data_IF_677398525687
#
_entry.id   IF_677398525687
#
_cell.length_a   1.000
_cell.length_b   1.000
_cell.length_c   1.000
_cell.angle_alpha   90.00
_cell.angle_beta   90.00
_cell.angle_gamma   90.00
#
_symmetry.space_group_name_H-M   'P 1'
#
loop_
_entity.id
_entity.type
_entity.pdbx_description
1 polymer ?
#
# COMPACT_ATOMS: atom_id res chain seq x y z
N UNK A 1 24.85 10.00 14.05
CA UNK A 1 24.55 8.55 13.88
C UNK A 1 24.31 8.39 12.15
N UNK A 2 25.13 8.06 10.99
CA UNK A 2 25.02 7.74 10.02
C UNK A 2 24.86 6.19 10.27
N UNK A 3 23.54 5.64 9.35
CA UNK A 3 23.60 4.48 9.45
C UNK A 3 24.12 3.64 8.41
N UNK A 4 25.08 2.31 8.81
CA UNK A 4 25.91 1.66 8.25
C UNK A 4 25.02 1.12 6.87
N UNK A 5 25.40 1.47 5.46
CA UNK A 5 24.73 0.95 4.39
C UNK A 5 25.16 -0.18 4.79
N UNK A 6 24.24 -1.35 5.07
CA UNK A 6 24.78 -2.64 5.43
C UNK A 6 25.53 -3.39 3.71
N UNK A 7 26.40 -3.52 3.92
CA UNK A 7 27.35 -4.30 3.09
C UNK A 7 26.70 -5.44 2.35
N UNK A 8 25.34 -5.97 2.73
CA UNK A 8 25.00 -6.67 1.90
C UNK A 8 24.47 -6.56 0.87
N UNK A 9 24.81 -7.34 0.04
CA UNK A 9 24.21 -7.28 -1.45
C UNK A 9 22.83 -6.89 -2.00
N UNK A 10 22.21 -6.07 -2.05
CA UNK A 10 20.81 -5.67 -2.65
C UNK A 10 20.52 -6.80 -3.87
N UNK A 11 19.96 -7.68 -3.78
CA UNK A 11 19.52 -8.42 -4.88
C UNK A 11 18.42 -8.99 -5.01
N UNK A 12 17.73 -8.49 -4.04
CA UNK A 12 15.87 -9.75 -4.15
C UNK A 12 15.39 -7.74 -4.47
N UNK A 13 14.49 -8.24 -5.46
CA UNK A 13 13.45 -7.39 -6.11
C UNK A 13 12.73 -6.34 -4.25
N UNK A 14 12.43 -5.25 -5.01
CA UNK A 14 11.84 -4.56 -4.16
C UNK A 14 10.47 -4.61 -3.78
N UNK A 15 10.15 -4.74 -2.79
CA UNK A 15 8.50 -5.27 -2.38
C UNK A 15 7.59 -4.48 -3.16
N UNK A 16 6.21 -4.81 -2.95
CA UNK A 16 5.15 -3.83 -3.03
C UNK A 16 4.92 -2.44 -2.29
N UNK A 17 5.06 -2.68 -1.15
CA UNK A 17 5.08 -1.66 -0.28
C UNK A 17 6.18 -1.06 -0.23
N UNK A 18 7.56 -1.78 -0.54
CA UNK A 18 8.84 -0.70 -0.77
C UNK A 18 8.10 0.30 -2.05
N UNK A 19 8.12 0.00 -2.90
CA UNK A 19 7.45 0.78 -4.53
C UNK A 19 6.30 1.88 -3.85
N UNK A 20 5.47 1.22 -2.92
CA UNK A 20 4.49 2.17 -2.60
C UNK A 20 4.83 3.36 -1.87
N UNK A 21 6.08 3.13 -0.71
CA UNK A 21 6.50 3.83 -0.02
C UNK A 21 7.60 4.90 -0.41
N UNK A 22 8.11 4.33 -1.79
CA UNK A 22 9.27 5.25 -3.10
C UNK A 22 8.08 6.05 -3.64
N UNK A 23 6.99 5.91 -4.19
CA UNK A 23 5.86 6.63 -4.70
C UNK A 23 5.77 7.48 -3.80
N UNK A 24 5.38 7.50 -2.76
CA UNK A 24 4.61 8.13 -1.72
C UNK A 24 6.04 9.25 -1.69
N UNK A 25 7.21 9.28 -1.30
CA UNK A 25 8.09 10.23 -1.01
C UNK A 25 8.66 10.95 -1.96
N UNK A 26 8.16 10.36 -3.22
CA UNK A 26 8.53 11.23 -5.00
C UNK A 26 9.58 10.84 -5.59
N UNK A 27 9.80 9.34 -4.94
CA UNK A 27 11.01 8.90 -5.65
C UNK A 27 9.92 8.07 -7.23
N UNK A 28 10.14 8.78 -8.57
CA UNK A 28 9.95 7.79 -9.08
C UNK A 28 11.24 8.17 -10.53
N UNK A 29 10.58 7.15 -11.56
CA UNK A 29 11.80 7.35 -12.82
C UNK A 29 11.10 8.55 -13.40
N UNK A 30 11.62 9.05 -13.75
CA UNK A 30 11.72 10.44 -14.73
C UNK A 30 13.24 10.43 -15.74
N UNK A 31 12.85 10.50 -17.21
CA UNK A 31 13.56 10.71 -17.94
C UNK A 31 13.56 12.28 -18.37
N UNK A 32 14.19 13.30 -18.41
CA UNK A 32 14.29 14.43 -18.96
C UNK A 32 14.69 14.35 -20.07
N UNK A 33 15.05 13.51 -21.06
CA UNK A 33 15.21 13.41 -22.56
C UNK A 33 14.01 13.36 -23.22
N UNK A 34 12.95 12.28 -22.64
CA UNK A 34 11.52 12.06 -23.03
C UNK A 34 10.45 13.49 -22.42
N UNK A 35 10.52 14.31 -21.90
CA UNK A 35 10.14 15.52 -20.96
C UNK A 35 10.74 16.31 -22.11
N UNK A 36 12.12 16.55 -22.78
CA UNK A 36 12.08 17.41 -23.86
C UNK A 36 11.64 16.92 -25.22
N UNK A 37 11.67 15.78 -25.55
CA UNK A 37 11.38 15.97 -26.74
C UNK A 37 9.73 15.92 -27.13
N UNK A 38 8.90 15.42 -25.82
CA UNK A 38 7.54 15.99 -25.54
C UNK A 38 7.21 17.06 -25.87
N UNK A 39 8.09 17.49 -25.22
CA UNK A 39 8.04 19.53 -25.03
C UNK A 39 8.03 20.20 -26.73
N UNK A 40 9.03 19.50 -27.25
CA UNK A 40 9.89 20.31 -28.39
C UNK A 40 8.65 19.82 -30.07
N UNK A 41 8.24 18.25 -29.25
CA UNK A 41 7.65 17.71 -30.37
C UNK A 41 5.54 18.61 -30.68
N UNK A 42 5.50 18.41 -29.02
CA UNK A 42 4.18 19.58 -29.20
C UNK A 42 3.70 20.50 -29.22
N UNK A 43 5.39 21.62 -29.22
CA UNK A 43 5.40 23.21 -29.74
C UNK A 43 5.75 22.73 -31.32
N UNK A 44 6.23 22.13 -32.01
CA UNK A 44 6.12 22.43 -33.22
C UNK A 44 5.11 21.73 -33.98
N UNK A 45 4.42 20.73 -33.41
CA UNK A 45 3.17 19.80 -34.01
C UNK A 45 1.99 21.01 -33.96
N UNK A 46 2.07 22.02 -32.63
CA UNK A 46 1.57 22.94 -32.96
C UNK A 46 1.29 24.06 -33.26
N UNK A 47 2.37 24.62 -34.04
CA UNK A 47 3.20 25.75 -35.02
C UNK A 47 2.96 25.29 -36.58
N UNK A 48 2.54 24.00 -36.56
CA UNK A 48 2.42 23.17 -37.67
C UNK A 48 1.13 23.10 -37.96
N UNK A 49 -0.05 23.07 -36.87
CA UNK A 49 -1.71 22.74 -37.13
C UNK A 49 -2.10 23.80 -36.60
N UNK A 50 -1.75 25.07 -36.00
CA UNK A 50 -1.87 26.41 -35.92
C UNK A 50 -1.47 27.48 -36.78
N UNK A 51 -0.16 27.49 -37.28
CA UNK A 51 0.75 28.28 -37.57
C UNK A 51 -0.08 29.46 -38.57
N UNK A 52 -0.90 28.52 -39.57
CA UNK A 52 -1.57 30.03 -40.42
C UNK A 52 -2.81 30.71 -39.87
N UNK A 53 -3.21 29.87 -38.79
CA UNK A 53 -4.13 30.93 -37.86
C UNK A 53 -3.57 32.04 -36.92
N UNK A 54 -2.26 31.79 -36.23
CA UNK A 54 -1.88 32.13 -35.54
C UNK A 54 -1.15 33.38 -36.65
N UNK A 55 -0.61 33.35 -37.70
CA UNK A 55 0.24 34.11 -38.40
C UNK A 55 -1.08 35.48 -39.18
N UNK A 56 -2.23 35.06 -39.51
CA UNK A 56 -3.19 35.26 -39.69
C UNK A 56 -3.86 36.40 -38.61
N UNK A 57 -3.84 35.90 -37.65
CA UNK A 57 -4.61 36.92 -36.13
C UNK A 57 -3.69 37.41 -35.70
N UNK A 58 -2.06 37.56 -36.28
CA UNK A 58 -0.80 38.28 -35.46
C UNK A 58 -0.87 39.56 -36.64
N UNK A 59 -0.70 38.91 -37.67
CA UNK A 59 -0.67 39.56 -38.89
C UNK A 59 -1.80 40.80 -39.40
N UNK A 60 -3.36 40.52 -38.42
CA UNK A 60 -4.78 41.27 -38.46
C UNK A 60 -4.22 42.48 -37.43
N UNK A 61 -3.57 41.73 -36.18
CA UNK A 61 -3.40 42.82 -35.08
C UNK A 61 -2.65 43.33 -35.23
N UNK A 62 -1.38 43.08 -36.41
CA UNK A 62 -0.33 44.34 -36.65
C UNK A 62 -1.08 45.47 -37.62
N UNK A 63 -1.47 45.27 -38.58
CA UNK A 63 -2.41 45.95 -39.84
C UNK A 63 -3.05 46.64 -38.61
N UNK A 64 -4.16 45.87 -37.88
CA UNK A 64 -4.62 47.17 -36.91
C UNK A 64 -4.17 48.03 -36.22
N UNK A 65 -2.79 47.72 -35.86
CA UNK A 65 -2.20 48.62 -34.78
C UNK A 65 -1.28 49.63 -35.38
N UNK A 66 -1.09 49.48 -36.86
CA UNK A 66 -0.74 50.29 -38.02
C UNK A 66 -1.64 51.17 -38.47
N UNK A 67 -2.89 50.82 -38.91
CA UNK A 67 -3.74 51.72 -39.17
C UNK A 67 -4.42 52.16 -38.26
N UNK A 68 -4.44 53.26 -37.93
CA UNK A 68 -5.58 54.14 -37.56
C UNK A 68 -5.82 55.69 -38.16
N UNK A 69 -7.02 56.26 -37.94
CA UNK A 69 -7.77 57.14 -38.01
C UNK A 69 -7.02 58.65 -37.48
N UNK A 70 -6.79 59.56 -38.45
CA UNK A 70 -6.63 60.90 -37.91
C UNK A 70 -6.88 61.28 -36.41
N UNK A 71 -8.15 60.98 -35.85
CA UNK A 71 -9.00 61.52 -34.67
C UNK A 71 -8.61 60.81 -33.36
N UNK A 72 -8.32 59.44 -33.65
CA UNK A 72 -7.89 58.32 -32.53
C UNK A 72 -5.99 58.32 -32.32
N UNK A 73 -5.41 59.54 -33.37
CA UNK A 73 -3.65 59.82 -32.84
C UNK A 73 -3.78 60.53 -31.61
N UNK A 74 -5.01 61.59 -31.66
CA UNK A 74 -4.99 62.66 -30.81
C UNK A 74 -5.43 62.44 -29.35
N UNK A 75 -6.65 61.71 -29.52
CA UNK A 75 -7.08 60.95 -28.43
C UNK A 75 -6.26 60.10 -27.34
N UNK A 76 -5.97 60.25 -26.14
CA UNK A 76 -4.70 59.38 -25.15
C UNK A 76 -5.93 58.38 -25.24
N UNK A 77 -6.85 58.25 -24.88
CA UNK A 77 -8.16 57.33 -24.35
C UNK A 77 -8.20 55.97 -25.56
N UNK A 78 -8.53 56.96 -26.59
CA UNK A 78 -8.66 55.84 -27.92
C UNK A 78 -7.02 55.01 -28.05
N UNK A 79 -5.67 55.69 -27.93
CA UNK A 79 -4.92 55.17 -28.03
C UNK A 79 -4.36 53.62 -26.69
N UNK A 80 -5.31 54.26 -25.64
CA UNK A 80 -4.97 53.10 -24.43
C UNK A 80 -5.38 52.05 -25.26
N UNK A 81 -7.10 52.04 -25.45
CA UNK A 81 -7.89 50.66 -25.80
C UNK A 81 -7.73 50.45 -27.00
N UNK A 82 -6.98 50.75 -28.15
CA UNK A 82 -6.36 50.33 -29.14
C UNK A 82 -4.88 49.76 -28.79
N UNK A 83 -4.24 49.92 -27.84
CA UNK A 83 -2.73 49.50 -27.72
C UNK A 83 -3.42 47.82 -26.60
N UNK A 84 -4.47 47.89 -25.66
CA UNK A 84 -5.37 47.00 -24.94
C UNK A 84 -5.61 45.71 -26.06
N UNK A 85 -6.47 46.29 -27.20
CA UNK A 85 -7.31 45.43 -27.65
C UNK A 85 -5.91 44.53 -28.71
N UNK A 86 -4.83 45.41 -28.98
CA UNK A 86 -4.00 44.25 -30.23
C UNK A 86 -3.34 43.60 -29.23
N UNK A 87 -2.93 43.89 -27.92
CA UNK A 87 -2.08 43.08 -27.06
C UNK A 87 -3.12 42.07 -26.85
N UNK A 88 -4.55 41.78 -26.42
CA UNK A 88 -5.24 40.69 -25.87
C UNK A 88 -5.43 40.01 -27.71
N UNK A 89 -5.65 40.66 -28.66
CA UNK A 89 -5.58 39.59 -30.00
C UNK A 89 -4.50 39.03 -30.15
N UNK A 90 -3.24 39.64 -29.38
CA UNK A 90 -1.69 39.20 -30.03
C UNK A 90 -1.55 37.61 -29.07
N UNK A 91 -2.20 38.10 -27.67
CA UNK A 91 -2.71 36.67 -26.57
C UNK A 91 -3.46 35.81 -27.43
N UNK A 92 -4.40 35.87 -27.58
CA UNK A 92 -5.33 35.24 -28.51
C UNK A 92 -4.75 34.83 -29.25
N UNK A 93 -3.63 35.15 -30.29
CA UNK A 93 -2.75 34.15 -31.52
C UNK A 93 -1.79 32.93 -30.82
N UNK A 94 -1.44 33.78 -29.56
CA UNK A 94 -0.97 32.47 -29.22
C UNK A 94 -1.17 31.50 -28.22
N UNK A 95 -2.50 31.99 -27.57
CA UNK A 95 -3.01 30.81 -26.50
C UNK A 95 -3.20 29.73 -27.14
N UNK A 96 -3.43 29.06 -28.39
CA UNK A 96 -3.36 27.49 -28.82
C UNK A 96 -1.84 26.85 -28.20
N UNK A 97 -0.82 27.90 -28.73
CA UNK A 97 0.76 26.96 -28.33
C UNK A 97 0.53 26.97 -27.18
N UNK A 98 0.08 28.29 -26.11
CA UNK A 98 0.82 28.34 -24.44
C UNK A 98 -0.38 26.94 -24.03
N UNK A 99 -1.52 27.04 -24.66
CA UNK A 99 -2.67 25.78 -23.38
C UNK A 99 -1.36 24.74 -24.26
N UNK A 100 -1.32 24.14 -25.30
CA UNK A 100 -0.91 22.71 -25.77
C UNK A 100 0.60 22.64 -24.80
N UNK A 101 1.42 23.58 -24.52
CA UNK A 101 2.69 23.91 -24.04
C UNK A 101 2.44 23.43 -22.15
N UNK A 102 1.17 24.19 -22.16
CA UNK A 102 1.15 23.74 -20.51
C UNK A 102 0.46 22.67 -20.23
N UNK A 103 -0.17 21.93 -21.13
CA UNK A 103 -0.58 20.56 -21.15
C UNK A 103 0.48 19.67 -21.43
N UNK A 104 1.75 19.61 -22.47
CA UNK A 104 2.86 18.88 -22.15
C UNK A 104 3.55 19.08 -21.26
N UNK A 105 3.39 20.54 -20.62
CA UNK A 105 4.44 20.50 -19.77
C UNK A 105 3.86 19.64 -17.84
N UNK A 106 2.75 19.28 -17.86
CA UNK A 106 2.04 18.78 -16.70
C UNK A 106 2.46 17.31 -17.60
N UNK A 107 1.74 16.93 -18.80
CA UNK A 107 1.82 15.11 -19.28
C UNK A 107 3.31 14.86 -19.10
N UNK A 108 4.03 15.28 -19.51
CA UNK A 108 5.60 14.59 -19.75
C UNK A 108 5.90 13.81 -18.69
N UNK A 109 6.01 14.59 -17.55
CA UNK A 109 6.91 13.88 -16.49
C UNK A 109 5.79 12.76 -15.82
N UNK A 110 4.71 12.55 -16.23
CA UNK A 110 3.99 11.48 -16.11
C UNK A 110 3.85 10.24 -16.44
N UNK A 111 4.59 10.51 -17.57
CA UNK A 111 4.69 9.43 -18.89
C UNK A 111 5.28 8.21 -18.28
N UNK A 112 6.39 8.45 -17.53
CA UNK A 112 7.04 7.39 -16.77
C UNK A 112 6.51 7.13 -15.19
N UNK A 113 6.62 8.39 -14.61
CA UNK A 113 6.42 8.20 -12.93
C UNK A 113 4.81 8.05 -12.80
N UNK A 114 4.65 8.23 -13.72
CA UNK A 114 2.41 8.35 -13.25
C UNK A 114 2.37 9.50 -12.58
N UNK A 115 1.07 9.76 -11.77
CA UNK A 115 0.56 10.94 -11.52
C UNK A 115 0.92 10.99 -10.22
N UNK A 116 1.78 11.78 -9.61
CA UNK A 116 2.33 12.23 -8.18
C UNK A 116 1.93 13.54 -7.53
N UNK A 117 1.04 13.45 -6.59
CA UNK A 117 0.84 14.53 -6.07
C UNK A 117 1.44 14.37 -3.95
N UNK A 118 2.49 14.45 -3.80
CA UNK A 118 3.16 14.05 -2.75
C UNK A 118 3.54 15.06 -2.10
N UNK A 119 2.82 15.58 -0.89
CA UNK A 119 3.11 16.54 -0.46
C UNK A 119 4.50 16.71 0.80
N UNK A 120 5.30 15.24 0.96
CA UNK A 120 6.26 15.09 1.53
C UNK A 120 7.52 15.63 0.55
N UNK A 121 7.52 15.56 -0.70
CA UNK A 121 8.29 15.99 -1.51
C UNK A 121 8.80 16.85 -1.51
N UNK A 122 7.74 18.07 -1.10
CA UNK A 122 7.76 19.69 -0.43
C UNK A 122 8.40 20.01 0.05
N UNK A 123 8.83 19.24 1.42
CA UNK A 123 9.13 19.54 2.73
C UNK A 123 10.99 19.72 2.51
N UNK A 124 11.27 21.54 2.97
CA UNK A 124 13.03 21.37 2.64
C UNK A 124 13.69 19.97 3.64
N UNK A 125 14.39 19.51 2.74
CA UNK A 125 15.78 18.64 2.84
C UNK A 125 17.01 19.50 3.34
N UNK A 126 17.04 20.02 4.68
CA UNK A 126 18.36 20.62 5.03
C UNK A 126 19.60 19.97 4.92
N UNK A 127 19.16 18.59 5.11
CA UNK A 127 20.61 17.19 4.62
C UNK A 127 20.74 17.62 3.76
N UNK A 128 20.29 18.12 2.74
CA UNK A 128 21.03 18.24 1.15
C UNK A 128 21.35 19.17 0.99
N UNK A 129 21.84 20.53 1.45
CA UNK A 129 22.29 21.84 2.02
C UNK A 129 23.51 21.71 2.21
N UNK A 130 24.60 20.76 2.43
CA UNK A 130 25.90 20.51 3.03
C UNK A 130 26.67 20.45 1.72
N UNK A 131 27.59 21.58 1.76
CA UNK A 131 28.63 21.92 0.62
C UNK A 131 29.71 20.97 -0.03
N UNK A 132 30.18 20.37 1.86
CA UNK A 132 30.98 19.72 1.42
C UNK A 132 31.12 18.08 1.11
N UNK A 133 29.88 17.75 1.48
CA UNK A 133 29.11 16.49 0.47
C UNK A 133 28.28 16.86 -0.68
N UNK A 134 28.28 17.81 -1.33
CA UNK A 134 27.99 18.44 -2.69
C UNK A 134 28.93 18.21 -3.32
N UNK A 135 30.45 18.49 -2.58
CA UNK A 135 31.20 18.70 -3.57
C UNK A 135 31.84 17.17 -3.82
N UNK A 136 31.74 16.36 -2.63
CA UNK A 136 31.63 14.84 -2.88
C UNK A 136 31.05 14.35 -4.15
N UNK A 137 29.62 14.54 -4.12
CA UNK A 137 28.89 13.78 -5.23
C UNK A 137 28.88 14.16 -6.65
N UNK A 138 29.85 15.56 -6.55
CA UNK A 138 30.36 16.18 -7.95
C UNK A 138 31.21 15.30 -8.87
N UNK A 139 32.14 14.45 -7.78
CA UNK A 139 33.37 13.37 -8.55
C UNK A 139 32.91 12.36 -8.23
N UNK A 140 31.77 12.01 -7.72
CA UNK A 140 31.48 10.39 -8.04
C UNK A 140 31.26 9.92 -9.11
N UNK A 141 31.38 8.51 -9.40
CA UNK A 141 31.66 7.56 -10.15
C UNK A 141 30.29 7.35 -11.20
N UNK A 142 29.26 7.95 -10.56
CA UNK A 142 27.76 8.03 -11.43
C UNK A 142 27.35 9.21 -12.07
N UNK A 143 28.21 10.68 -11.13
CA UNK A 143 28.52 12.20 -11.62
C UNK A 143 29.22 11.82 -13.07
N UNK A 144 30.28 11.41 -13.11
CA UNK A 144 31.23 10.99 -14.29
C UNK A 144 30.74 10.19 -15.71
N UNK A 145 29.84 8.93 -15.38
CA UNK A 145 29.08 8.46 -16.65
C UNK A 145 28.13 9.20 -16.73
N UNK A 146 27.04 9.95 -15.95
CA UNK A 146 26.24 10.94 -16.55
C UNK A 146 27.01 11.96 -17.09
N UNK A 147 28.40 12.71 -17.26
CA UNK A 147 28.62 13.35 -17.87
C UNK A 147 29.15 12.97 -19.35
N UNK A 148 30.03 11.45 -19.30
CA UNK A 148 29.87 10.65 -20.24
C UNK A 148 28.78 10.72 -21.46
N UNK A 149 27.38 10.25 -20.76
CA UNK A 149 26.24 9.99 -21.13
C UNK A 149 25.75 11.65 -22.02
N UNK A 150 25.63 12.76 -21.26
CA UNK A 150 25.83 14.14 -22.10
C UNK A 150 26.42 14.59 -22.99
N UNK A 151 27.59 14.36 -23.18
CA UNK A 151 28.32 14.27 -24.27
C UNK A 151 28.36 13.48 -25.26
N UNK A 152 28.44 12.20 -25.43
CA UNK A 152 27.67 11.62 -26.38
C UNK A 152 26.36 11.66 -27.39
N UNK A 153 25.72 12.62 -25.97
CA UNK A 153 23.96 12.90 -26.50
C UNK A 153 24.21 13.90 -27.11
N UNK A 154 25.12 15.11 -26.51
CA UNK A 154 25.25 16.57 -27.77
C UNK A 154 25.88 16.12 -28.95
N UNK A 155 27.15 15.21 -29.06
CA UNK A 155 27.87 15.00 -29.96
C UNK A 155 26.78 14.47 -31.04
N UNK A 156 26.17 13.23 -30.55
CA UNK A 156 24.51 12.65 -31.41
C UNK A 156 23.94 13.87 -31.57
N UNK A 157 23.00 13.96 -31.28
CA UNK A 157 22.57 15.91 -31.79
C UNK A 157 22.68 16.76 -32.43
N UNK A 158 24.06 16.91 -32.44
CA UNK A 158 24.95 18.33 -33.13
C UNK A 158 25.75 17.47 -34.25
N UNK A 159 25.90 16.16 -34.33
CA UNK A 159 26.90 15.64 -35.87
C UNK A 159 25.16 15.72 -36.83
N UNK A 160 23.94 15.31 -36.04
CA UNK A 160 22.76 14.84 -36.75
C UNK A 160 22.13 16.28 -37.43
N UNK A 161 22.57 17.34 -36.62
CA UNK A 161 21.95 18.86 -36.86
C UNK A 161 22.55 19.85 -37.98
N UNK A 162 24.28 18.90 -37.93
CA UNK A 162 25.04 19.52 -38.59
C UNK A 162 24.94 19.02 -40.15
N UNK A 163 24.43 17.83 -40.09
CA UNK A 163 24.55 17.00 -41.09
C UNK A 163 22.57 17.19 -42.15
N UNK A 164 22.04 18.14 -41.24
CA UNK A 164 20.43 18.44 -42.02
C UNK A 164 20.88 19.64 -42.33
N UNK A 165 21.15 20.72 -41.82
CA UNK A 165 21.93 22.28 -41.77
C UNK A 165 22.68 21.85 -43.43
N UNK A 166 24.58 21.36 -43.14
CA UNK A 166 24.88 21.24 -44.57
C UNK A 166 24.48 20.65 -45.56
N UNK A 167 22.89 19.68 -45.66
CA UNK A 167 22.54 19.06 -46.70
C UNK A 167 21.67 19.73 -47.33
N UNK A 168 21.09 21.11 -46.68
CA UNK A 168 20.13 22.18 -47.01
C UNK A 168 20.94 23.26 -47.54
N UNK A 169 22.22 23.65 -47.23
CA UNK A 169 22.78 24.25 -47.90
C UNK A 169 22.51 24.99 -48.90
N UNK A 170 22.42 24.11 -50.31
CA UNK A 170 21.88 24.67 -51.28
C UNK A 170 20.19 25.30 -51.25
N UNK A 171 19.70 24.51 -50.71
CA UNK A 171 18.43 25.49 -50.44
C UNK A 171 18.32 26.42 -50.14
N UNK A 172 19.42 26.65 -48.97
CA UNK A 172 19.27 28.38 -48.11
C UNK A 172 19.92 29.38 -48.84
N UNK A 173 20.81 28.73 -49.78
CA UNK A 173 21.36 29.96 -50.81
C UNK A 173 20.46 30.20 -51.97
N UNK A 174 19.84 28.91 -52.70
CA UNK A 174 18.14 29.44 -53.54
C UNK A 174 17.48 29.96 -53.26
N UNK A 175 17.38 30.34 -52.02
CA UNK A 175 15.97 31.72 -51.69
C UNK A 175 16.37 33.00 -51.69
N UNK A 176 17.58 33.54 -52.05
CA UNK A 176 18.01 34.39 -52.47
C UNK A 176 17.96 35.09 -53.81
N UNK A 177 17.26 33.65 -54.52
CA UNK A 177 17.19 34.19 -55.60
C UNK A 177 15.20 34.27 -55.79
N UNK A 178 14.55 34.09 -54.94
CA UNK A 178 13.48 34.09 -55.32
C UNK A 178 12.17 35.11 -54.60
N UNK A 179 10.97 35.57 -55.02
CA UNK A 179 10.23 36.94 -54.96
C UNK A 179 10.20 36.20 -53.25
N UNK A 180 10.10 37.25 -52.27
CA UNK A 180 10.39 37.82 -51.03
C UNK A 180 9.02 36.89 -49.93
N UNK A 181 7.80 36.57 -51.22
CA UNK A 181 6.49 36.16 -50.39
C UNK A 181 6.95 34.26 -50.86
N UNK A 182 7.24 33.54 -51.81
CA UNK A 182 7.61 32.28 -51.43
C UNK A 182 8.58 32.01 -50.90
N UNK A 183 9.95 33.01 -51.12
CA UNK A 183 11.16 32.69 -50.20
C UNK A 183 10.99 32.70 -48.54
N UNK A 184 10.50 33.52 -48.23
CA UNK A 184 9.15 33.44 -46.82
C UNK A 184 8.71 31.61 -46.23
N UNK A 185 7.80 31.50 -47.54
CA UNK A 185 7.04 30.37 -47.25
C UNK A 185 8.19 29.28 -47.55
N UNK A 186 9.14 29.26 -47.95
CA UNK A 186 10.19 28.19 -48.45
C UNK A 186 11.11 27.92 -46.90
N UNK A 187 11.19 29.25 -46.71
CA UNK A 187 12.28 29.09 -45.16
C UNK A 187 11.38 28.85 -44.10
N UNK A 188 10.07 29.04 -43.67
CA UNK A 188 9.39 28.64 -42.70
C UNK A 188 9.00 26.67 -43.18
N UNK A 189 8.86 25.95 -43.89
CA UNK A 189 9.11 24.85 -44.47
C UNK A 189 10.64 24.40 -44.55
N UNK A 190 11.44 24.90 -44.84
CA UNK A 190 12.79 24.64 -44.70
C UNK A 190 13.39 24.40 -42.95
N UNK A 191 13.04 25.37 -42.03
CA UNK A 191 12.89 25.38 -40.73
C UNK A 191 12.12 24.22 -40.01
N UNK A 192 10.65 24.04 -40.50
CA UNK A 192 9.82 23.25 -39.72
C UNK A 192 10.76 21.76 -40.01
N UNK A 193 11.17 21.53 -41.47
CA UNK A 193 11.33 20.19 -41.87
C UNK A 193 12.88 20.04 -40.89
N UNK A 194 13.61 20.68 -40.82
CA UNK A 194 14.96 20.91 -39.94
C UNK A 194 14.69 20.86 -38.51
N UNK A 195 13.72 21.35 -38.45
CA UNK A 195 13.64 21.21 -36.17
C UNK A 195 12.84 19.72 -36.49
N UNK A 196 11.75 19.39 -36.96
CA UNK A 196 11.29 17.49 -37.60
C UNK A 196 12.45 17.15 -36.89
N UNK A 197 13.57 17.00 -38.06
CA UNK A 197 14.51 15.89 -37.85
C UNK A 197 15.13 15.93 -36.73
N UNK A 198 16.07 17.18 -36.60
CA UNK A 198 16.09 17.46 -34.90
C UNK A 198 15.51 16.65 -33.68
N UNK A 199 14.07 16.83 -33.99
CA UNK A 199 13.29 16.38 -32.44
C UNK A 199 13.46 14.86 -33.11
N UNK A 200 13.20 14.35 -34.13
CA UNK A 200 12.80 13.10 -34.37
C UNK A 200 14.73 12.34 -34.07
N UNK A 201 15.49 13.01 -34.18
CA UNK A 201 16.88 12.00 -33.30
C UNK A 201 16.84 12.42 -31.86
N UNK A 202 16.12 13.55 -31.42
CA UNK A 202 15.91 13.27 -29.70
C UNK A 202 15.24 12.55 -28.88
N UNK A 203 14.37 11.32 -29.85
CA UNK A 203 13.49 10.06 -30.00
C UNK A 203 14.09 9.22 -29.96
N UNK A 204 15.54 9.22 -30.85
CA UNK A 204 16.29 8.01 -30.49
C UNK A 204 17.00 8.47 -29.02
N UNK A 205 17.48 9.19 -28.59
CA UNK A 205 18.08 9.72 -27.41
C UNK A 205 16.85 8.98 -26.31
N UNK A 206 15.55 9.67 -26.37
CA UNK A 206 14.62 9.01 -25.43
C UNK A 206 14.20 7.58 -25.36
N UNK A 207 14.28 7.38 -26.45
CA UNK A 207 13.99 5.60 -26.74
C UNK A 207 15.31 4.70 -26.05
N UNK A 208 16.50 5.74 -25.83
CA UNK A 208 17.48 4.68 -24.90
C UNK A 208 17.61 5.37 -23.66
N UNK A 209 17.08 6.21 -23.57
CA UNK A 209 17.05 6.95 -22.17
C UNK A 209 15.85 6.18 -21.09
N UNK A 210 14.93 5.78 -21.47
CA UNK A 210 13.38 5.73 -20.85
C UNK A 210 13.95 4.31 -20.26
N UNK A 211 14.04 3.22 -21.51
CA UNK A 211 14.74 1.81 -20.45
C UNK A 211 15.73 2.00 -19.15
N UNK A 212 16.75 2.69 -19.75
CA UNK A 212 17.58 3.29 -18.86
C UNK A 212 17.62 3.68 -17.36
N UNK A 213 16.26 4.63 -17.56
CA UNK A 213 16.17 5.26 -16.51
C UNK A 213 15.37 4.14 -15.66
N UNK A 214 14.59 3.24 -16.46
CA UNK A 214 13.24 2.38 -15.35
C UNK A 214 14.33 1.06 -14.75
N UNK A 215 15.57 0.94 -15.89
CA UNK A 215 15.90 -0.24 -15.02
C UNK A 215 17.02 0.54 -13.62
N UNK A 216 17.49 1.51 -13.96
CA UNK A 216 18.34 2.33 -12.69
C UNK A 216 17.33 2.58 -11.50
N UNK A 217 16.15 2.47 -11.58
CA UNK A 217 15.11 3.21 -11.15
C UNK A 217 14.98 2.10 -9.71
N UNK A 218 14.14 0.90 -10.76
CA UNK A 218 14.61 -0.76 -10.11
C UNK A 218 15.78 -0.84 -9.22
N UNK A 219 17.01 -0.77 -10.04
CA UNK A 219 17.94 -1.06 -9.09
C UNK A 219 17.90 -0.46 -7.89
N UNK A 220 18.14 1.00 -8.03
CA UNK A 220 18.55 1.68 -6.24
C UNK A 220 17.14 1.25 -5.31
N UNK A 221 15.80 0.69 -5.98
CA UNK A 221 14.63 0.07 -4.81
C UNK A 221 15.37 -1.42 -4.61
N UNK A 222 16.26 -2.41 -4.88
CA UNK A 222 16.60 -3.30 -4.54
C UNK A 222 16.86 -3.44 -3.14
N UNK A 223 16.29 -4.84 -2.67
CA UNK A 223 16.50 -4.48 -1.26
C UNK A 223 17.62 -5.89 -0.63
N UNK A 224 17.81 -5.79 0.28
CA UNK A 224 18.57 -6.75 0.96
C UNK A 224 17.61 -8.24 0.96
N UNK A 225 17.95 -9.53 1.53
CA UNK A 225 17.16 -10.52 2.39
C UNK A 225 16.57 -9.93 3.65
N UNK A 226 17.84 -9.51 4.20
CA UNK A 226 17.36 -9.07 5.79
C UNK A 226 16.42 -8.07 5.52
N UNK A 227 16.54 -6.82 4.69
CA UNK A 227 15.62 -5.52 4.35
C UNK A 227 13.82 -6.48 4.24
N UNK A 228 14.02 -7.20 3.01
CA UNK A 228 12.75 -8.18 3.08
C UNK A 228 12.27 -8.46 4.02
N UNK A 229 12.95 -9.72 4.95
CA UNK A 229 12.41 -10.30 6.04
C UNK A 229 12.04 -9.29 7.22
N UNK A 230 12.85 -8.41 7.97
CA UNK A 230 12.32 -7.36 8.15
C UNK A 230 10.72 -6.27 7.91
N UNK A 231 10.59 -6.07 6.81
CA UNK A 231 9.41 -5.50 6.24
C UNK A 231 8.61 -6.55 6.50
N UNK A 232 8.36 -8.13 5.98
CA UNK A 232 7.74 -8.61 6.53
C UNK A 232 7.22 -9.23 8.03
N UNK A 233 8.32 -9.23 8.83
CA UNK A 233 8.12 -9.04 10.16
C UNK A 233 7.08 -7.79 10.60
N UNK A 234 7.37 -6.76 10.03
CA UNK A 234 6.42 -5.43 10.46
C UNK A 234 5.33 -5.37 9.69
N UNK A 235 5.17 -6.12 8.47
CA UNK A 235 3.60 -6.19 7.84
C UNK A 235 2.61 -7.18 8.32
N UNK A 236 3.22 -8.19 8.80
CA UNK A 236 3.20 -9.88 9.56
C UNK A 236 2.54 -9.82 10.91
N UNK A 237 3.30 -8.96 11.62
CA UNK A 237 3.90 -9.12 12.74
C UNK A 237 4.72 -10.42 13.06
N UNK A 238 5.57 -10.11 14.37
CA UNK A 238 6.54 -11.04 14.77
C UNK A 238 5.54 -12.26 15.10
N UNK A 239 5.67 -13.83 14.43
CA UNK A 239 5.32 -14.91 14.89
C UNK A 239 5.65 -15.42 16.24
N UNK A 240 6.37 -14.47 17.28
CA UNK A 240 6.73 -15.01 18.23
C UNK A 240 5.89 -13.94 19.03
N UNK A 241 5.40 -13.03 18.77
CA UNK A 241 4.75 -11.81 19.57
C UNK A 241 3.21 -12.53 19.64
N UNK A 242 2.94 -13.21 18.37
CA UNK A 242 1.71 -14.01 18.02
C UNK A 242 1.05 -15.16 18.58
N UNK A 243 2.38 -15.77 18.83
CA UNK A 243 2.27 -16.72 19.73
C UNK A 243 2.36 -17.10 21.66
N UNK A 244 2.71 -15.87 21.73
CA UNK A 244 3.09 -15.49 22.91
C UNK A 244 1.49 -14.80 23.25
N UNK A 245 0.71 -14.23 22.47
CA UNK A 245 -0.29 -13.23 22.53
C UNK A 245 -1.54 -14.55 23.04
N UNK A 246 -1.46 -15.63 22.31
CA UNK A 246 -2.26 -17.28 22.20
C UNK A 246 -2.22 -17.99 23.85
N UNK A 247 -0.60 -18.16 23.94
CA UNK A 247 -0.46 -18.84 24.92
C UNK A 247 -0.88 -17.57 26.60
N UNK A 248 -0.72 -16.42 25.96
CA UNK A 248 -1.27 -15.78 27.34
C UNK A 248 -3.31 -15.93 27.66
N UNK A 249 -3.41 -15.75 26.01
CA UNK A 249 -5.10 -15.98 25.91
C UNK A 249 -5.53 -17.26 26.45
N UNK A 250 -4.67 -18.52 26.07
CA UNK A 250 -5.02 -19.79 26.77
C UNK A 250 -5.00 -19.84 28.38
N UNK A 251 -4.36 -18.89 28.78
CA UNK A 251 -3.87 -19.12 30.58
C UNK A 251 -4.73 -18.24 31.19
N UNK A 252 -5.03 -17.64 30.30
CA UNK A 252 -6.35 -16.53 31.13
C UNK A 252 -7.36 -16.88 30.81
N UNK A 253 -8.02 -17.42 30.00
CA UNK A 253 -9.84 -18.37 29.83
C UNK A 253 -8.98 -19.87 30.62
N UNK A 254 -8.09 -20.57 30.91
CA UNK A 254 -7.74 -21.70 31.88
C UNK A 254 -7.89 -20.97 33.82
N UNK A 255 -7.30 -19.95 33.57
CA UNK A 255 -8.07 -19.18 34.88
C UNK A 255 -9.48 -18.45 35.47
N UNK A 256 -9.58 -18.34 34.10
CA UNK A 256 -10.94 -18.00 34.33
C UNK A 256 -11.94 -19.26 34.59
N UNK A 257 -11.81 -20.46 33.77
CA UNK A 257 -12.46 -21.85 33.89
C UNK A 257 -12.20 -22.12 35.66
N UNK A 258 -11.04 -22.19 36.13
CA UNK A 258 -10.95 -22.32 37.09
C UNK A 258 -11.42 -21.69 38.14
N UNK A 259 -11.81 -20.25 38.03
CA UNK A 259 -12.31 -19.41 39.17
C UNK A 259 -13.83 -19.78 39.01
N UNK A 260 -14.10 -20.66 38.21
CA UNK A 260 -15.58 -20.95 38.26
C UNK A 260 -15.96 -22.18 38.59
N UNK A 261 -15.10 -22.77 39.29
CA UNK A 261 -14.70 -24.30 39.71
C UNK A 261 -15.99 -24.10 41.50
N UNK A 262 -15.45 -23.65 41.91
CA UNK A 262 -15.86 -23.55 43.31
C UNK A 262 -17.28 -22.90 43.36
N UNK A 263 -17.91 -22.54 42.19
CA UNK A 263 -19.07 -22.11 42.00
C UNK A 263 -20.10 -23.22 41.41
N UNK A 264 -19.74 -25.03 41.66
CA UNK A 264 -20.28 -26.10 40.84
C UNK A 264 -21.00 -26.62 42.01
N UNK A 265 -22.24 -26.85 41.84
CA UNK A 265 -23.13 -28.52 42.82
C UNK A 265 -22.57 -29.14 42.61
N UNK A 266 -21.82 -29.79 41.46
CA UNK A 266 -21.11 -31.28 41.57
C UNK A 266 -19.80 -31.34 40.45
N UNK A 267 -19.26 -32.29 41.19
CA UNK A 267 -18.21 -32.56 39.65
C UNK A 267 -18.36 -34.37 39.24
N UNK A 268 -18.40 -34.23 38.21
CA UNK A 268 -18.40 -35.89 37.72
C UNK A 268 -17.09 -36.34 37.18
N UNK A 269 -16.24 -37.15 37.50
CA UNK A 269 -15.42 -37.39 37.41
C UNK A 269 -14.89 -39.05 36.86
N UNK A 270 -14.13 -39.38 35.46
CA UNK A 270 -13.24 -40.65 35.71
C UNK A 270 -11.66 -40.73 36.10
N UNK A 271 -11.49 -41.31 37.09
CA UNK A 271 -10.81 -41.55 38.24
C UNK A 271 -9.60 -40.66 37.84
N UNK A 272 -8.73 -41.28 36.68
CA UNK A 272 -7.29 -41.34 36.35
C UNK A 272 -7.71 -39.87 34.29
N UNK A 273 -8.26 -39.93 33.92
CA UNK A 273 -8.46 -38.50 32.48
C UNK A 273 -9.22 -37.78 32.76
N UNK A 274 -10.33 -37.64 33.22
CA UNK A 274 -11.40 -36.44 33.25
C UNK A 274 -11.89 -35.79 34.48
N UNK A 275 -12.42 -34.82 34.85
CA UNK A 275 -13.11 -33.64 35.51
C UNK A 275 -13.76 -33.27 35.07
N UNK A 276 -15.68 -32.98 34.86
CA UNK A 276 -16.41 -32.14 34.64
C UNK A 276 -17.40 -31.39 35.46
N UNK A 277 -17.04 -30.24 35.84
CA UNK A 277 -17.79 -29.57 36.76
C UNK A 277 -19.44 -28.62 36.11
N UNK A 278 -20.47 -29.22 37.03
CA UNK A 278 -21.42 -28.77 36.54
C UNK A 278 -22.45 -28.10 37.52
N UNK A 279 -23.20 -27.20 37.05
CA UNK A 279 -23.74 -25.85 37.35
C UNK A 279 -25.47 -26.09 37.59
N UNK A 280 -26.26 -26.06 38.24
CA UNK A 280 -27.72 -25.62 37.84
C UNK A 280 -28.04 -25.22 38.61
N UNK A 281 -29.22 -24.17 38.15
CA UNK A 281 -30.28 -23.68 39.41
C UNK A 281 -31.43 -23.38 38.24
N UNK A 282 -32.46 -23.87 39.44
CA UNK A 282 -34.02 -23.77 39.03
C UNK A 282 -35.16 -22.80 38.37
N UNK A 283 -34.00 -21.45 38.65
CA UNK A 283 -34.34 -20.08 38.85
C UNK A 283 -34.18 -19.70 37.36
N UNK A 284 -32.79 -19.94 36.60
CA UNK A 284 -32.33 -18.96 36.36
C UNK A 284 -31.59 -19.87 35.02
N UNK A 285 -31.76 -21.13 34.91
CA UNK A 285 -31.11 -21.96 34.03
C UNK A 285 -32.43 -22.85 33.25
N UNK A 286 -32.16 -23.04 31.72
CA UNK A 286 -32.96 -24.42 31.40
C UNK A 286 -32.91 -25.71 31.33
N UNK A 287 -31.53 -25.98 31.77
CA UNK A 287 -30.61 -27.30 31.89
C UNK A 287 -29.39 -27.05 32.46
N UNK A 288 -28.90 -28.21 33.01
CA UNK A 288 -27.50 -27.99 33.71
C UNK A 288 -26.18 -27.89 32.48
N UNK A 289 -25.65 -27.07 33.12
CA UNK A 289 -24.33 -25.82 32.62
C UNK A 289 -23.28 -26.81 33.11
N UNK A 290 -22.08 -27.03 31.89
CA UNK A 290 -20.63 -27.36 32.53
C UNK A 290 -19.78 -26.21 31.99
N UNK A 291 -19.16 -25.70 33.66
CA UNK A 291 -18.82 -24.33 33.89
C UNK A 291 -16.95 -24.49 34.05
N UNK A 292 -17.30 -25.94 34.19
CA UNK A 292 -15.43 -26.44 34.16
C UNK A 292 -15.29 -27.65 33.79
N UNK A 293 -14.41 -28.01 32.34
CA UNK A 293 -13.78 -29.50 32.53
C UNK A 293 -12.06 -29.58 31.99
N UNK A 294 -12.21 -30.54 31.92
CA UNK A 294 -10.52 -31.12 32.04
C UNK A 294 -9.92 -32.46 31.81
N UNK A 295 -9.09 -32.47 31.32
CA UNK A 295 -8.13 -33.67 31.18
C UNK A 295 -6.95 -33.92 32.29
N UNK A 296 -6.46 -35.04 32.75
CA UNK A 296 -5.58 -35.26 33.03
C UNK A 296 -4.62 -33.80 34.65
N UNK A 297 -4.13 -33.26 34.11
CA UNK A 297 -3.77 -32.09 35.15
C UNK A 297 -4.64 -31.05 35.79
N UNK A 298 -5.47 -31.25 34.21
CA UNK A 298 -6.45 -30.05 34.35
C UNK A 298 -7.58 -30.84 35.42
N UNK A 299 -7.88 -31.64 35.11
CA UNK A 299 -8.73 -32.57 36.21
C UNK A 299 -8.51 -33.02 37.58
N UNK A 300 -7.08 -33.34 37.64
CA UNK A 300 -6.49 -32.99 39.07
C UNK A 300 -6.80 -31.83 39.95
N UNK A 301 -6.53 -30.28 39.06
CA UNK A 301 -6.75 -29.63 39.65
C UNK A 301 -8.20 -29.19 39.98
N UNK A 302 -9.39 -28.98 39.46
CA UNK A 302 -10.50 -29.15 39.55
C UNK A 302 -10.81 -30.08 40.76
N UNK A 303 -10.66 -31.59 40.63
CA UNK A 303 -10.57 -32.24 41.98
C UNK A 303 -9.74 -31.84 43.65
N UNK A 304 -9.09 -30.96 43.05
CA UNK A 304 -8.14 -30.70 44.42
C UNK A 304 -9.30 -29.18 45.11
N UNK A 305 -9.50 -28.52 43.85
CA UNK A 305 -10.33 -27.42 44.42
C UNK A 305 -11.79 -27.66 44.45
N UNK A 306 -12.58 -28.67 44.28
CA UNK A 306 -13.94 -29.77 44.66
C UNK A 306 -13.46 -29.84 46.07
N UNK A 307 -12.52 -30.44 46.91
CA UNK A 307 -11.96 -30.69 48.27
C UNK A 307 -11.88 -29.80 48.65
N UNK A 308 -11.33 -28.71 48.42
CA UNK A 308 -11.06 -27.76 49.17
C UNK A 308 -12.40 -26.64 49.32
N UNK A 309 -12.94 -26.34 48.31
CA UNK A 309 -14.68 -25.65 48.36
C UNK A 309 -15.99 -26.99 48.93
N UNK A 310 -15.29 -28.08 49.62
CA UNK A 310 -16.76 -29.00 49.70
C UNK A 310 -17.26 -29.67 48.73
N UNK A 311 -17.04 -29.26 47.57
CA UNK A 311 -18.23 -29.90 46.30
C UNK A 311 -18.32 -31.02 46.32
N UNK A 312 -19.10 -32.01 46.02
CA UNK A 312 -19.08 -32.91 46.06
C UNK A 312 -18.66 -33.77 44.63
N UNK A 313 -18.02 -34.85 44.78
CA UNK A 313 -17.74 -35.48 43.43
C UNK A 313 -18.21 -37.03 43.23
N UNK A 314 -18.74 -37.02 42.09
CA UNK A 314 -18.69 -38.44 41.85
C UNK A 314 -18.77 -38.92 41.14
N UNK A 315 -17.80 -40.26 40.84
CA UNK A 315 -17.46 -41.40 40.44
C UNK A 315 -18.10 -41.89 39.07
N UNK A 316 -18.07 -41.43 37.62
CA UNK A 316 -18.87 -41.80 36.85
C UNK A 316 -18.31 -41.78 35.56
N UNK A 317 -17.30 -43.02 34.97
CA UNK A 317 -16.84 -42.65 34.10
C UNK A 317 -17.39 -42.34 32.69
N UNK A 318 -18.82 -43.33 32.29
CA UNK A 318 -19.41 -43.06 31.19
C UNK A 318 -19.87 -41.59 30.96
N UNK A 319 -20.58 -41.40 31.98
CA UNK A 319 -21.24 -40.09 32.03
C UNK A 319 -20.02 -38.60 31.64
N UNK A 320 -18.83 -38.96 32.31
CA UNK A 320 -17.57 -38.05 32.48
C UNK A 320 -17.27 -37.95 31.02
N UNK A 321 -16.85 -38.83 30.59
CA UNK A 321 -16.72 -38.92 29.31
C UNK A 321 -17.43 -38.48 27.76
N UNK A 322 -19.07 -38.43 27.95
CA UNK A 322 -19.65 -38.18 27.40
C UNK A 322 -19.86 -36.72 27.48
N UNK A 323 -20.29 -36.12 28.73
CA UNK A 323 -20.04 -34.63 28.62
C UNK A 323 -18.95 -33.74 28.29
N UNK A 324 -17.75 -34.51 29.17
CA UNK A 324 -16.37 -33.82 27.79
C UNK A 324 -16.33 -33.79 26.98
N UNK A 325 -16.74 -34.63 26.15
CA UNK A 325 -16.87 -34.62 24.42
C UNK A 325 -17.56 -33.88 24.07
N UNK A 326 -19.14 -34.25 24.19
CA UNK A 326 -20.11 -33.49 23.85
C UNK A 326 -20.71 -32.12 23.88
N UNK A 327 -19.99 -31.44 25.08
CA UNK A 327 -20.27 -29.98 25.66
C UNK A 327 -19.44 -29.25 26.03
N UNK A 328 -19.49 -28.16 25.05
CA UNK A 328 -19.18 -27.06 25.26
C UNK A 328 -18.35 -26.49 26.91
N UNK A 329 -17.28 -25.69 26.72
CA UNK A 329 -17.47 -25.17 28.41
C UNK A 329 -18.81 -23.91 27.95
N UNK A 330 -19.22 -23.56 29.24
CA UNK A 330 -20.53 -22.48 29.42
C UNK A 330 -21.57 -23.03 28.66
N UNK A 331 -21.77 -24.07 28.07
CA UNK A 331 -22.99 -24.59 27.19
C UNK A 331 -23.75 -25.34 27.73
N UNK A 332 -24.98 -25.95 28.04
CA UNK A 332 -25.70 -27.08 28.23
C UNK A 332 -25.48 -28.12 27.81
N UNK A 333 -25.76 -28.99 28.47
CA UNK A 333 -25.78 -30.29 28.18
C UNK A 333 -26.80 -31.24 27.25
N UNK A 334 -26.40 -31.75 26.61
CA UNK A 334 -27.18 -32.56 25.43
C UNK A 334 -28.20 -33.12 26.33
N UNK A 335 -29.28 -33.45 25.62
CA UNK A 335 -30.49 -33.68 26.10
C UNK A 335 -30.58 -34.93 26.70
N UNK A 336 -30.18 -35.71 25.85
CA UNK A 336 -29.85 -37.54 25.94
C UNK A 336 -28.94 -37.45 27.15
N UNK A 337 -28.37 -36.44 27.93
CA UNK A 337 -27.87 -36.57 29.05
C UNK A 337 -28.50 -36.52 30.26
N UNK A 338 -29.75 -36.05 30.02
CA UNK A 338 -30.37 -35.40 31.08
C UNK A 338 -31.06 -36.47 32.20
N UNK A 339 -31.35 -37.19 31.96
CA UNK A 339 -31.79 -37.90 32.75
C UNK A 339 -31.25 -39.06 33.62
N UNK A 340 -29.46 -39.15 33.39
CA UNK A 340 -28.17 -39.04 34.16
C UNK A 340 -28.09 -38.19 34.69
N UNK A 341 -27.75 -37.14 34.57
CA UNK A 341 -27.40 -35.48 34.96
C UNK A 341 -28.58 -35.15 36.09
N UNK A 342 -29.13 -35.35 35.94
CA UNK A 342 -30.74 -34.94 36.98
C UNK A 342 -30.40 -35.67 37.66
N UNK A 343 -30.31 -37.07 38.08
CA UNK A 343 -29.70 -38.39 38.84
C UNK A 343 -28.38 -37.63 39.74
N UNK A 344 -27.51 -37.57 39.50
CA UNK A 344 -26.47 -37.17 39.95
C UNK A 344 -26.70 -35.68 40.31
N UNK A 345 -27.69 -34.62 40.05
CA UNK A 345 -27.57 -33.56 40.77
C UNK A 345 -28.84 -34.10 41.68
N UNK A 346 -29.85 -34.67 42.12
CA UNK A 346 -30.44 -34.93 43.27
C UNK A 346 -29.62 -35.79 43.99
N UNK A 347 -28.47 -36.67 43.81
CA UNK A 347 -27.95 -37.17 44.85
C UNK A 347 -26.93 -35.78 45.64
N UNK A 348 -26.57 -35.31 44.67
CA UNK A 348 -25.62 -34.06 45.56
C UNK A 348 -26.77 -33.45 46.19
N UNK A 349 -27.98 -32.62 45.75
CA UNK A 349 -28.25 -32.10 46.62
C UNK A 349 -28.98 -32.63 47.64
N UNK A 350 -29.10 -33.99 47.71
CA UNK A 350 -29.48 -34.64 49.17
C UNK A 350 -28.24 -34.89 50.18
N UNK A 351 -27.15 -35.15 49.38
CA UNK A 351 -26.00 -35.43 50.05
C UNK A 351 -25.84 -33.85 51.00
N UNK A 352 -26.01 -32.74 50.20
CA UNK A 352 -25.91 -31.25 50.92
C UNK A 352 -26.61 -31.34 51.81
N UNK A 353 -28.08 -31.77 51.75
CA UNK A 353 -29.43 -31.54 52.91
C UNK A 353 -28.64 -32.06 54.09
N UNK A 354 -28.33 -34.13 53.72
CA UNK A 354 -28.11 -34.44 55.12
C UNK A 354 -27.38 -34.25 55.55
N UNK A 355 -25.94 -33.68 55.56
CA UNK A 355 -24.74 -33.01 55.41
C UNK A 355 -25.10 -32.16 56.19
N UNK A 356 -25.99 -31.00 55.95
CA UNK A 356 -26.40 -30.18 57.00
C UNK A 356 -27.11 -30.03 58.48
N UNK A 357 -28.36 -31.23 57.60
CA UNK A 357 -29.23 -32.12 58.72
C UNK A 357 -28.87 -33.32 60.11
N UNK A 358 -27.84 -33.54 59.15
CA UNK A 358 -27.25 -34.84 60.47
C UNK A 358 -28.49 -36.08 60.07
N UNK A 359 -28.29 -36.51 59.22
CA UNK A 359 -28.80 -37.91 58.41
C UNK A 359 -28.16 -38.41 58.10
N UNK A 360 -28.81 -40.22 57.35
CA UNK A 360 -27.70 -41.43 56.63
C UNK A 360 -27.56 -40.68 55.20
N UNK A 361 -26.34 -41.10 54.62
CA UNK A 361 -25.79 -40.33 53.59
C UNK A 361 -26.30 -41.23 52.71
N UNK A 362 -26.72 -40.66 51.63
CA UNK A 362 -27.25 -41.35 50.52
C UNK A 362 -26.56 -42.18 49.86
N UNK A 363 -26.80 -43.20 49.20
CA UNK A 363 -26.46 -44.50 48.35
C UNK A 363 -25.87 -43.44 46.93
N UNK A 364 -24.54 -43.72 46.67
CA UNK A 364 -23.80 -43.49 45.29
C UNK A 364 -24.64 -43.69 44.05
N UNK A 365 -25.03 -43.29 43.02
CA UNK A 365 -25.91 -43.81 42.01
C UNK A 365 -24.90 -44.80 41.44
N UNK A 366 -24.72 -45.79 40.90
CA UNK A 366 -24.07 -46.66 40.24
C UNK A 366 -24.34 -47.18 38.82
N UNK A 367 -26.05 -47.17 38.37
CA UNK A 367 -26.30 -46.98 36.97
C UNK A 367 -26.48 -46.11 36.30
N UNK A 368 -26.10 -45.21 35.71
CA UNK A 368 -26.69 -43.69 35.26
C UNK A 368 -26.74 -44.30 33.82
N UNK A 369 -27.99 -43.39 32.97
CA UNK A 369 -28.33 -44.24 31.94
C UNK A 369 -27.88 -42.91 30.75
N UNK A 370 -26.84 -43.29 30.69
CA UNK A 370 -25.66 -42.94 29.57
C UNK A 370 -25.83 -43.99 28.52
N UNK A 371 -26.16 -43.19 26.92
CA UNK A 371 -26.58 -43.64 25.98
C UNK A 371 -24.80 -44.12 25.38
N UNK A 372 -25.08 -45.44 25.22
CA UNK A 372 -24.07 -46.00 24.12
C UNK A 372 -23.32 -45.68 23.26
N UNK A 373 -24.00 -44.41 22.64
CA UNK A 373 -23.75 -43.39 21.38
C UNK A 373 -22.31 -42.77 22.10
N UNK A 374 -22.94 -42.33 23.03
CA UNK A 374 -22.30 -41.06 23.41
C UNK A 374 -21.19 -41.19 24.59
N UNK A 375 -20.46 -42.72 24.68
CA UNK A 375 -19.54 -43.53 25.20
C UNK A 375 -18.89 -43.88 24.61
N UNK A 376 -18.62 -44.00 23.40
CA UNK A 376 -17.84 -44.64 22.76
C UNK A 376 -16.60 -44.38 23.06
N UNK A 377 -15.85 -45.77 23.30
CA UNK A 377 -14.59 -45.89 23.62
C UNK A 377 -13.74 -45.55 22.33
N UNK A 378 -13.40 -44.52 22.10
CA UNK A 378 -12.71 -43.78 20.33
C UNK A 378 -11.61 -42.91 21.12
N UNK A 379 -9.89 -43.24 21.31
CA UNK A 379 -8.94 -42.75 21.10
C UNK A 379 -8.88 -41.07 21.23
N UNK A 380 -8.50 -40.45 22.09
CA UNK A 380 -8.31 -38.90 21.96
C UNK A 380 -8.16 -38.24 20.79
N UNK A 381 -8.74 -37.65 20.13
CA UNK A 381 -7.86 -36.52 18.42
C UNK A 381 -7.41 -35.48 19.47
#
# INVERSE_FOLDING_TARGET
>A
MMAEESDLEKTEPASPRRLEKAHEEGQVARSRELGTFVMLSTGLGCLWASGSLMADHLGSALRNGLQFERASAFDASHMMVQAGSTIVHALQALAPLLAAMMVAALVAPMLLGGWLLSGKSLMPKFSKLNPVAGIGRMFSTETLAELVKTLVKSLLVGSISWWVISGNLPSIMALMGEPVHNALAHTLQLVAKTCALIIGSLLLVAAIDVPYQLWSHHKKLRMSREDLRQEQKESDGDPQVKAQIRRQQQQMAKRRMMAEVPKADIIVTNPTHFAVALKYSDKDMRAPRVIAKGTDLVALRIRALAQEHKIPVLEAPPLTRALYRHTRLDAEIPVALYAAVAEVLAWAYQLHRQTKEGGALPPMPRNLPVPETLDSEGSPA
#
